data_IF_988491720331
#
_entry.id   IF_988491720331
#
_cell.length_a   1.000
_cell.length_b   1.000
_cell.length_c   1.000
_cell.angle_alpha   90.00
_cell.angle_beta   90.00
_cell.angle_gamma   90.00
#
_symmetry.space_group_name_H-M   'P 1'
#
loop_
_entity.id
_entity.type
_entity.pdbx_description
1 polymer ?
#
# COMPACT_ATOMS: atom_id res chain seq x y z
N UNK A 1 -65.54 42.51 46.96
CA UNK A 1 -65.54 41.82 45.93
C UNK A 1 -64.25 41.69 45.20
N UNK A 2 -63.71 41.02 45.31
CA UNK A 2 -61.94 40.97 44.94
C UNK A 2 -62.04 39.68 44.07
N UNK A 3 -61.91 40.08 42.31
CA UNK A 3 -61.71 38.82 41.36
C UNK A 3 -60.30 38.24 41.28
N UNK A 4 -60.15 37.39 41.17
CA UNK A 4 -58.88 36.66 41.30
C UNK A 4 -58.59 36.52 39.91
N UNK A 5 -57.68 36.82 39.26
CA UNK A 5 -56.80 37.21 37.95
C UNK A 5 -56.38 36.00 38.03
N UNK A 6 -56.75 34.51 37.20
CA UNK A 6 -56.22 33.49 37.00
C UNK A 6 -55.08 33.71 36.08
N UNK A 7 -53.22 33.84 36.46
CA UNK A 7 -52.77 33.94 35.56
C UNK A 7 -52.75 32.26 34.52
N UNK A 8 -52.91 32.13 33.66
CA UNK A 8 -52.89 31.20 32.55
C UNK A 8 -51.17 30.67 32.39
N UNK A 9 -50.00 30.30 32.66
CA UNK A 9 -49.15 29.73 32.05
C UNK A 9 -49.15 28.64 31.22
N UNK A 10 -48.47 29.63 29.85
CA UNK A 10 -48.91 29.03 28.34
C UNK A 10 -47.34 28.47 28.66
N UNK A 11 -47.96 27.09 28.35
CA UNK A 11 -46.80 26.31 28.68
C UNK A 11 -45.88 25.73 27.61
N UNK A 12 -45.05 26.49 27.21
CA UNK A 12 -44.40 27.16 26.13
C UNK A 12 -44.08 25.50 25.29
N UNK A 13 -44.53 24.51 24.47
CA UNK A 13 -44.63 23.50 23.79
C UNK A 13 -43.57 23.23 22.94
N UNK A 14 -43.11 24.40 22.33
CA UNK A 14 -41.59 24.73 21.52
C UNK A 14 -40.24 24.70 21.70
N UNK A 15 -40.21 24.77 23.35
CA UNK A 15 -39.12 24.27 24.32
C UNK A 15 -38.70 22.47 24.33
N UNK A 16 -40.39 22.14 24.82
CA UNK A 16 -39.88 20.78 24.98
C UNK A 16 -39.51 19.49 23.59
N UNK A 17 -39.79 20.07 22.33
CA UNK A 17 -39.49 19.42 21.42
C UNK A 17 -37.84 19.67 20.68
N UNK A 18 -37.57 21.31 21.25
CA UNK A 18 -36.37 21.35 20.91
C UNK A 18 -34.98 21.27 21.17
N UNK A 19 -35.31 20.89 22.39
CA UNK A 19 -34.27 20.29 23.69
C UNK A 19 -33.35 18.74 23.30
N UNK A 20 -34.57 18.02 23.11
CA UNK A 20 -34.30 16.55 22.76
C UNK A 20 -33.57 16.74 20.84
N UNK A 21 -34.14 17.61 20.17
CA UNK A 21 -33.59 17.49 18.69
C UNK A 21 -32.05 17.51 18.43
N UNK A 22 -32.22 19.30 19.50
CA UNK A 22 -30.77 19.71 20.03
C UNK A 22 -29.70 18.39 20.41
N UNK A 23 -29.87 17.42 21.21
CA UNK A 23 -29.36 17.00 22.11
C UNK A 23 -28.99 15.62 21.14
N UNK A 24 -30.09 14.97 20.33
CA UNK A 24 -30.08 14.34 19.64
C UNK A 24 -28.70 14.25 17.96
N UNK A 25 -29.13 15.75 18.00
CA UNK A 25 -28.30 16.34 16.39
C UNK A 25 -26.90 16.39 16.57
N UNK A 26 -26.59 16.95 18.27
CA UNK A 26 -25.58 16.98 19.13
C UNK A 26 -24.62 15.65 18.90
N UNK A 27 -25.34 14.64 19.17
CA UNK A 27 -24.93 13.48 19.19
C UNK A 27 -24.34 12.73 18.07
N UNK A 28 -25.38 12.78 17.45
CA UNK A 28 -24.76 12.44 15.53
C UNK A 28 -23.74 13.26 15.08
N UNK A 29 -23.53 13.94 15.66
CA UNK A 29 -22.47 14.98 14.85
C UNK A 29 -21.28 14.83 15.54
N UNK A 30 -20.90 14.49 17.17
CA UNK A 30 -20.17 14.05 17.96
C UNK A 30 -19.73 12.50 18.01
N UNK A 31 -20.58 11.52 16.93
CA UNK A 31 -20.44 10.10 16.73
C UNK A 31 -19.70 10.02 15.09
N UNK A 32 -20.31 11.30 14.26
CA UNK A 32 -19.72 11.34 13.03
C UNK A 32 -18.29 11.51 13.35
N UNK A 33 -17.74 12.83 13.97
CA UNK A 33 -16.62 13.09 14.73
C UNK A 33 -15.54 11.86 15.35
N UNK A 34 -15.98 11.20 15.96
CA UNK A 34 -15.65 9.86 16.70
C UNK A 34 -15.25 9.26 15.63
N UNK A 35 -16.00 8.70 14.17
CA UNK A 35 -15.66 7.83 13.65
C UNK A 35 -15.19 8.18 12.55
N UNK A 36 -14.87 9.42 11.93
CA UNK A 36 -13.93 9.89 11.61
C UNK A 36 -12.31 10.33 11.49
N UNK A 37 -12.47 10.75 13.03
CA UNK A 37 -11.25 10.27 13.66
C UNK A 37 -10.61 8.77 13.97
N UNK A 38 -11.57 7.66 14.88
CA UNK A 38 -11.15 6.78 14.29
C UNK A 38 -10.82 5.89 13.24
N UNK A 39 -11.01 6.40 12.08
CA UNK A 39 -11.37 5.99 10.65
C UNK A 39 -9.93 5.83 10.18
N UNK A 40 -9.06 6.36 10.03
CA UNK A 40 -7.61 5.76 9.52
C UNK A 40 -6.67 4.77 10.29
N UNK A 41 -6.72 5.04 11.24
CA UNK A 41 -6.71 3.71 12.73
C UNK A 41 -7.58 2.35 12.14
N UNK A 42 -8.39 2.53 12.47
CA UNK A 42 -9.19 1.32 11.55
C UNK A 42 -9.06 0.73 10.52
N UNK A 43 -8.65 1.26 9.31
CA UNK A 43 -8.59 0.62 8.35
C UNK A 43 -7.15 0.57 7.52
N UNK A 44 -6.35 1.55 8.07
CA UNK A 44 -5.12 0.41 8.50
C UNK A 44 -4.73 -0.72 9.16
N UNK A 45 -5.07 -0.96 10.14
CA UNK A 45 -5.18 -2.07 10.95
C UNK A 45 -6.04 -3.03 10.25
N UNK A 46 -6.89 -3.02 9.26
CA UNK A 46 -7.01 -3.80 8.46
C UNK A 46 -6.99 -4.13 7.20
N UNK A 47 -6.23 -2.92 6.40
CA UNK A 47 -5.36 -3.03 5.25
C UNK A 47 -3.94 -4.17 5.84
N UNK A 48 -3.09 -3.67 6.71
CA UNK A 48 -2.23 -4.50 7.46
C UNK A 48 -2.65 -5.54 6.94
N UNK A 49 -3.83 -6.28 8.11
CA UNK A 49 -4.17 -7.78 8.30
C UNK A 49 -3.83 -8.49 6.77
N UNK A 50 -4.69 -7.56 6.04
CA UNK A 50 -4.93 -8.05 4.25
C UNK A 50 -3.85 -8.63 3.97
N UNK A 51 -2.83 -7.27 3.73
CA UNK A 51 -1.47 -7.85 3.13
C UNK A 51 -0.69 -8.90 4.15
N UNK A 52 -1.06 -9.03 5.60
CA UNK A 52 -0.42 -9.94 6.32
C UNK A 52 -0.97 -11.97 5.86
N UNK A 53 -2.27 -11.50 5.25
CA UNK A 53 -2.72 -12.98 5.19
C UNK A 53 -2.26 -13.52 3.92
N UNK A 54 -2.35 -12.49 2.63
CA UNK A 54 -1.50 -12.19 1.04
C UNK A 54 0.06 -12.61 1.02
N UNK A 55 0.82 -12.27 2.57
CA UNK A 55 2.14 -12.77 2.66
C UNK A 55 2.40 -14.20 3.19
N UNK A 56 0.99 -14.15 3.90
CA UNK A 56 1.15 -15.95 4.43
C UNK A 56 0.82 -16.99 3.43
N UNK A 57 -0.07 -16.04 2.14
CA UNK A 57 -0.64 -17.37 1.43
C UNK A 57 0.97 -17.22 0.04
N UNK A 58 1.36 -16.36 0.29
CA UNK A 58 2.45 -16.39 -1.03
C UNK A 58 3.76 -17.64 -0.35
N UNK A 59 4.07 -17.32 0.83
CA UNK A 59 5.14 -17.92 1.46
C UNK A 59 4.65 -19.74 1.65
N UNK A 60 3.45 -19.54 1.86
CA UNK A 60 2.61 -21.26 1.90
C UNK A 60 3.31 -21.87 0.49
N UNK A 61 2.53 -21.39 -0.64
CA UNK A 61 2.92 -21.60 -1.70
C UNK A 61 4.14 -21.98 -2.14
N UNK A 62 5.01 -20.76 -1.85
CA UNK A 62 6.48 -21.39 -2.16
C UNK A 62 7.11 -22.02 -1.42
N UNK A 63 6.59 -22.96 -0.15
CA UNK A 63 7.00 -23.48 0.67
C UNK A 63 6.69 -24.86 -0.25
N UNK A 64 5.53 -24.97 -0.35
CA UNK A 64 4.87 -26.50 -1.84
C UNK A 64 5.46 -26.14 -2.68
N UNK A 65 5.64 -25.51 -3.25
CA UNK A 65 5.96 -25.34 -4.91
C UNK A 65 7.15 -26.67 -5.26
N UNK A 66 6.42 -27.03 -6.70
CA UNK A 66 7.74 -28.33 -6.98
C UNK A 66 9.56 -27.40 -7.16
N UNK A 67 10.46 -27.97 -7.12
CA UNK A 67 11.52 -27.58 -7.28
C UNK A 67 11.80 -27.38 -8.78
N UNK A 68 11.79 -28.33 -9.37
CA UNK A 68 11.36 -27.73 -10.74
C UNK A 68 10.95 -26.61 -11.37
N UNK A 69 9.36 -26.63 -10.76
CA UNK A 69 8.82 -25.00 -11.29
C UNK A 69 9.58 -23.90 -10.19
N UNK A 70 10.22 -24.52 -9.30
CA UNK A 70 11.09 -22.98 -8.97
C UNK A 70 11.75 -22.66 -9.55
N UNK A 71 12.72 -23.32 -10.29
CA UNK A 71 13.81 -23.46 -11.33
C UNK A 71 13.63 -22.51 -11.77
N UNK A 72 12.49 -23.06 -12.94
CA UNK A 72 11.90 -22.47 -13.83
C UNK A 72 11.40 -20.96 -13.60
N UNK A 73 10.63 -20.30 -12.47
CA UNK A 73 10.25 -19.10 -12.57
C UNK A 73 11.86 -18.42 -12.40
N UNK A 74 12.69 -18.94 -11.63
CA UNK A 74 14.01 -18.44 -11.79
C UNK A 74 14.43 -18.16 -13.01
N UNK A 75 14.73 -18.89 -13.88
CA UNK A 75 15.47 -18.77 -15.04
C UNK A 75 14.74 -18.00 -15.43
N UNK A 76 13.05 -17.87 -15.94
CA UNK A 76 12.28 -17.09 -16.17
C UNK A 76 12.20 -15.45 -16.29
N UNK A 77 12.63 -15.05 -14.57
CA UNK A 77 13.02 -13.98 -14.02
C UNK A 77 14.61 -13.64 -14.35
N UNK A 78 15.27 -14.26 -14.68
CA UNK A 78 17.00 -14.40 -15.29
C UNK A 78 16.62 -13.69 -17.07
N UNK A 79 15.80 -14.54 -17.37
CA UNK A 79 15.70 -14.00 -18.88
C UNK A 79 15.35 -12.87 -18.77
N UNK A 80 13.87 -12.59 -18.23
CA UNK A 80 13.05 -11.08 -18.07
C UNK A 80 14.50 -10.01 -18.12
N UNK A 81 15.36 -9.71 -16.82
CA UNK A 81 16.00 -9.28 -16.77
C UNK A 81 16.98 -8.57 -17.55
N UNK A 82 17.41 -10.12 -18.28
CA UNK A 82 18.65 -10.09 -19.37
C UNK A 82 18.18 -9.35 -20.58
N UNK A 83 16.47 -9.07 -21.36
CA UNK A 83 15.64 -8.68 -21.89
C UNK A 83 16.17 -6.97 -21.84
N UNK A 84 15.74 -6.50 -20.66
CA UNK A 84 16.42 -4.96 -20.29
C UNK A 84 17.76 -4.74 -20.57
N UNK A 85 18.86 -5.64 -20.86
CA UNK A 85 20.30 -5.15 -20.40
C UNK A 85 20.97 -4.62 -22.10
N UNK A 86 21.11 -3.26 -21.97
CA UNK A 86 21.38 -2.27 -22.48
C UNK A 86 20.49 -1.53 -23.58
N UNK A 87 19.18 -1.59 -23.07
CA UNK A 87 18.40 -0.28 -23.42
C UNK A 87 18.30 0.87 -22.50
N UNK A 88 17.87 2.00 -22.88
CA UNK A 88 18.41 2.77 -22.34
C UNK A 88 17.52 2.92 -21.38
N UNK A 89 17.19 3.63 -20.34
CA UNK A 89 15.57 3.24 -19.17
C UNK A 89 15.49 4.60 -19.65
N UNK A 90 13.95 3.67 -19.66
CA UNK A 90 12.71 4.51 -20.43
C UNK A 90 12.42 4.99 -19.23
N UNK A 91 11.57 6.25 -19.27
CA UNK A 91 10.63 7.00 -17.99
C UNK A 91 9.16 6.25 -18.43
N UNK A 92 8.85 5.18 -17.20
CA UNK A 92 7.38 4.64 -17.37
C UNK A 92 6.17 5.53 -17.39
N UNK A 93 6.60 6.90 -16.57
CA UNK A 93 5.43 7.60 -16.86
C UNK A 93 5.56 8.90 -18.39
N UNK A 94 6.26 8.57 -19.11
CA UNK A 94 5.95 9.43 -20.89
C UNK A 94 5.57 8.37 -21.47
N UNK A 95 4.05 8.34 -21.76
CA UNK A 95 3.62 7.63 -22.62
C UNK A 95 4.19 7.86 -24.46
N UNK A 96 4.44 6.34 -24.79
CA UNK A 96 4.94 6.85 -26.48
C UNK A 96 6.90 6.40 -26.32
N UNK A 97 7.04 6.32 -24.94
CA UNK A 97 8.81 5.81 -25.48
C UNK A 97 9.05 4.44 -26.07
N UNK A 98 7.90 3.65 -26.70
CA UNK A 98 8.25 2.85 -27.76
C UNK A 98 8.82 1.57 -26.53
N UNK A 99 9.06 1.61 -25.74
CA UNK A 99 9.25 0.04 -25.22
C UNK A 99 7.97 -1.12 -25.32
N UNK A 100 8.11 -2.19 -25.27
CA UNK A 100 7.50 -3.48 -25.43
C UNK A 100 7.90 -3.93 -24.64
N UNK A 101 7.07 -4.15 -23.33
CA UNK A 101 7.23 -4.75 -22.14
C UNK A 101 7.18 -6.57 -22.76
N UNK A 102 7.93 -7.48 -22.19
CA UNK A 102 8.14 -8.82 -22.80
C UNK A 102 6.82 -9.28 -22.43
N UNK A 103 6.17 -10.00 -23.53
CA UNK A 103 4.45 -10.92 -23.24
C UNK A 103 4.85 -11.59 -22.10
N UNK A 104 5.95 -12.04 -21.28
CA UNK A 104 5.64 -12.84 -20.03
C UNK A 104 5.89 -12.45 -18.70
N UNK A 105 5.76 -10.67 -18.86
CA UNK A 105 5.96 -10.70 -17.64
C UNK A 105 4.56 -10.57 -16.10
N UNK A 106 3.87 -10.22 -16.85
CA UNK A 106 2.69 -10.81 -15.66
C UNK A 106 2.47 -12.67 -15.48
N UNK A 107 3.41 -13.30 -15.73
CA UNK A 107 3.24 -14.67 -15.41
C UNK A 107 4.70 -15.29 -14.83
N UNK A 108 5.51 -14.26 -14.89
CA UNK A 108 7.11 -14.19 -14.30
C UNK A 108 6.77 -13.95 -12.84
N UNK A 109 7.19 -15.12 -11.97
CA UNK A 109 7.07 -14.75 -10.32
C UNK A 109 5.85 -14.60 -9.61
N UNK A 110 4.54 -14.93 -10.44
CA UNK A 110 3.19 -14.94 -10.49
C UNK A 110 2.70 -16.45 -9.98
N UNK A 111 3.41 -16.79 -9.12
CA UNK A 111 3.11 -18.62 -8.44
C UNK A 111 1.65 -18.55 -7.92
N UNK A 112 1.13 -17.89 -7.48
CA UNK A 112 -0.30 -17.82 -6.75
C UNK A 112 -0.87 -17.01 -8.25
N UNK A 113 -0.82 -16.66 -9.65
CA UNK A 113 -1.62 -16.04 -10.06
C UNK A 113 -2.61 -14.91 -9.45
N UNK A 114 -2.24 -14.52 -8.68
CA UNK A 114 -2.85 -13.12 -8.22
C UNK A 114 -2.09 -11.87 -8.22
N UNK A 115 -0.88 -11.68 -9.05
CA UNK A 115 -0.38 -10.60 -9.28
C UNK A 115 0.74 -10.70 -8.13
N UNK A 116 0.94 -11.36 -7.36
CA UNK A 116 1.88 -11.19 -6.20
C UNK A 116 3.70 -12.26 -6.87
N UNK A 117 4.70 -11.26 -6.81
CA UNK A 117 5.54 -11.67 -6.97
C UNK A 117 6.56 -11.96 -5.81
N UNK A 118 6.22 -11.23 -4.76
CA UNK A 118 7.12 -11.72 -3.58
C UNK A 118 6.96 -10.64 -2.42
N UNK A 119 7.17 -9.98 -1.51
CA UNK A 119 7.40 -9.47 -0.39
C UNK A 119 8.22 -8.63 0.27
N UNK A 120 8.31 -7.03 0.94
CA UNK A 120 9.14 -6.27 1.03
C UNK A 120 8.86 -6.23 2.95
N UNK A 121 9.97 -6.46 3.58
CA UNK A 121 9.71 -5.66 4.97
C UNK A 121 11.01 -5.18 5.28
N UNK A 122 10.33 -3.69 6.12
CA UNK A 122 11.25 -2.78 6.81
C UNK A 122 10.96 -2.29 8.00
N UNK A 123 11.85 -3.29 9.05
CA UNK A 123 11.63 -3.52 10.46
C UNK A 123 11.43 -2.27 10.97
N UNK A 124 12.49 -1.62 10.48
CA UNK A 124 12.35 0.00 11.41
C UNK A 124 11.05 0.64 11.62
N UNK A 125 10.39 0.78 10.08
CA UNK A 125 9.26 1.25 10.02
C UNK A 125 7.75 0.68 9.74
N UNK A 126 8.00 -0.54 10.42
CA UNK A 126 7.16 -1.74 10.34
C UNK A 126 6.24 -1.92 9.20
N UNK A 127 7.07 -1.46 8.10
CA UNK A 127 6.45 -1.91 7.09
C UNK A 127 6.76 -3.57 6.84
N UNK A 128 5.29 -4.23 6.34
CA UNK A 128 5.31 -5.53 5.54
C UNK A 128 4.63 -5.90 4.49
N UNK A 129 5.56 -5.58 3.55
CA UNK A 129 3.84 -5.30 2.29
C UNK A 129 4.13 -6.12 0.95
N UNK A 130 2.87 -6.89 0.48
CA UNK A 130 3.11 -7.48 -0.71
C UNK A 130 3.40 -7.08 -1.59
N UNK A 131 4.60 -7.36 -3.14
CA UNK A 131 4.72 -6.57 -3.97
C UNK A 131 3.85 -7.64 -4.90
N UNK A 132 3.54 -6.52 -5.59
CA UNK A 132 2.48 -6.88 -7.18
C UNK A 132 2.65 -6.14 -8.27
N UNK A 133 2.73 -6.86 -9.67
CA UNK A 133 3.16 -6.97 -10.65
C UNK A 133 2.23 -5.22 -11.30
N UNK A 134 2.72 -4.23 -11.84
CA UNK A 134 2.49 -2.99 -11.79
C UNK A 134 2.20 -2.12 -11.31
N UNK A 135 2.24 -0.97 -11.52
CA UNK A 135 1.59 0.09 -10.89
C UNK A 135 0.21 0.90 -10.47
N UNK A 136 -0.83 -0.05 -11.33
CA UNK A 136 -1.77 0.22 -11.31
C UNK A 136 -2.31 1.01 -9.58
N UNK A 137 -3.73 1.63 -9.96
CA UNK A 137 -4.18 2.52 -8.62
C UNK A 137 -4.66 1.68 -8.27
N UNK A 138 -5.14 0.33 -8.42
CA UNK A 138 -6.00 -1.03 -7.68
C UNK A 138 -4.56 -1.66 -6.85
N UNK A 139 -3.38 -1.72 -8.02
CA UNK A 139 -2.51 -2.25 -7.19
C UNK A 139 -1.70 -1.44 -6.05
N UNK A 140 -1.76 -0.34 -6.44
CA UNK A 140 -1.08 0.87 -5.41
C UNK A 140 -1.98 1.19 -3.83
N UNK A 141 -3.22 0.77 -3.91
CA UNK A 141 -3.93 0.93 -2.74
C UNK A 141 -4.03 -0.74 -2.05
N UNK A 142 -3.55 -1.54 -2.49
CA UNK A 142 -3.22 -3.42 -1.67
C UNK A 142 -1.63 -3.03 -0.82
N UNK A 143 -1.12 -2.75 -1.73
CA UNK A 143 0.57 -2.73 -1.27
C UNK A 143 1.37 -2.28 -1.83
N UNK A 144 2.28 -3.07 -2.53
CA UNK A 144 3.81 -2.28 -3.43
C UNK A 144 3.45 -2.60 -4.47
N UNK A 145 3.66 -1.81 -5.88
CA UNK A 145 3.64 -2.36 -7.18
C UNK A 145 5.01 -2.44 -7.61
N UNK A 146 5.20 -3.14 -8.62
CA UNK A 146 6.64 -3.24 -9.12
C UNK A 146 6.63 -2.87 -11.02
N UNK A 147 7.60 -1.47 -10.53
CA UNK A 147 7.25 -0.66 -12.00
C UNK A 147 7.78 -1.86 -13.35
N UNK A 148 7.35 -1.82 -14.34
CA UNK A 148 7.35 -2.92 -15.05
C UNK A 148 7.94 -3.01 -16.46
N UNK A 149 8.73 -1.58 -16.18
CA UNK A 149 10.03 -1.36 -17.11
C UNK A 149 11.34 -1.38 -16.28
N UNK A 150 11.18 -1.71 -15.39
CA UNK A 150 12.88 -1.96 -14.72
C UNK A 150 12.84 -3.44 -14.35
N UNK A 151 13.87 -3.87 -13.61
CA UNK A 151 14.47 -5.02 -13.87
C UNK A 151 13.72 -5.88 -12.24
N UNK A 152 13.09 -6.64 -12.45
CA UNK A 152 12.62 -7.93 -11.40
C UNK A 152 13.47 -7.60 -10.64
N UNK A 153 12.81 -7.81 -9.32
CA UNK A 153 13.59 -7.67 -7.89
C UNK A 153 14.26 -8.96 -7.46
N UNK A 154 14.98 -9.32 -8.12
CA UNK A 154 16.03 -10.95 -8.01
C UNK A 154 17.29 -10.80 -7.63
N UNK A 155 17.95 -9.01 -7.88
CA UNK A 155 18.77 -8.92 -7.74
C UNK A 155 20.06 -9.10 -8.73
N UNK A 156 21.16 -8.55 -8.34
CA UNK A 156 22.35 -8.48 -9.77
C UNK A 156 23.20 -7.73 -10.03
N UNK A 157 23.80 -7.74 -10.77
CA UNK A 157 24.70 -6.48 -10.89
C UNK A 157 24.24 -5.47 -12.36
N UNK A 158 24.11 -4.25 -12.25
CA UNK A 158 23.52 -3.40 -13.00
C UNK A 158 21.80 -3.67 -13.09
N UNK A 159 21.24 -3.75 -11.92
CA UNK A 159 19.97 -4.48 -11.99
C UNK A 159 18.82 -3.28 -11.18
N UNK A 160 18.37 -2.65 -11.24
CA UNK A 160 17.58 -1.27 -10.75
C UNK A 160 16.03 -2.09 -11.01
N UNK A 161 15.55 -2.90 -9.70
CA UNK A 161 14.64 -2.89 -9.84
C UNK A 161 13.69 -1.72 -9.00
N UNK A 162 12.85 -1.00 -9.46
CA UNK A 162 11.73 0.18 -9.05
C UNK A 162 10.67 -0.70 -7.78
N UNK A 163 10.27 -0.40 -7.22
CA UNK A 163 9.47 -0.49 -6.52
C UNK A 163 8.21 0.62 -5.72
N UNK A 164 6.99 0.53 -5.95
CA UNK A 164 6.47 2.10 -5.90
C UNK A 164 4.98 1.35 -4.67
N UNK A 165 4.82 2.38 -3.72
CA UNK A 165 3.76 2.61 -2.95
C UNK A 165 3.41 3.89 -2.69
N UNK A 166 2.27 3.90 -2.02
CA UNK A 166 1.48 5.30 -1.68
C UNK A 166 2.51 5.62 -0.96
N UNK A 167 2.39 6.76 -0.41
CA UNK A 167 2.55 7.79 0.99
C UNK A 167 1.25 8.96 1.37
N UNK A 168 0.85 8.60 2.27
CA UNK A 168 0.11 9.57 2.65
C UNK A 168 -1.55 9.06 2.28
N UNK A 169 -1.66 7.62 2.01
CA UNK A 169 -3.15 7.35 1.71
C UNK A 169 -4.14 6.82 3.16
N UNK A 170 -5.35 7.75 3.56
CA UNK A 170 -6.05 7.44 4.94
C UNK A 170 -6.29 6.27 5.06
N UNK A 171 -6.11 5.19 4.14
CA UNK A 171 -7.00 3.64 4.56
C UNK A 171 -5.74 2.72 4.71
N UNK A 172 -4.78 2.93 4.71
CA UNK A 172 -3.00 2.39 4.80
C UNK A 172 -1.95 3.14 4.42
N UNK A 173 -1.21 2.49 5.34
CA UNK A 173 0.66 3.25 6.25
C UNK A 173 1.51 3.60 4.45
N UNK A 174 1.09 2.22 4.20
CA UNK A 174 2.36 1.74 3.22
C UNK A 174 3.74 2.27 3.43
N UNK A 175 4.14 3.47 2.44
CA UNK A 175 5.47 4.08 2.29
C UNK A 175 5.49 5.31 3.14
N UNK A 176 4.23 5.73 4.01
CA UNK A 176 4.21 6.79 4.65
C UNK A 176 5.03 7.29 5.55
N UNK A 177 6.06 6.15 6.15
CA UNK A 177 7.13 6.75 7.28
C UNK A 177 8.54 6.07 6.57
N UNK A 178 8.56 5.94 5.21
CA UNK A 178 9.68 5.42 4.48
C UNK A 178 10.70 6.66 4.66
N UNK A 179 10.59 8.86 5.31
CA UNK A 179 11.36 9.43 5.58
C UNK A 179 11.94 9.04 6.86
N UNK A 180 11.64 8.26 7.36
CA UNK A 180 12.00 8.16 8.51
C UNK A 180 13.88 7.09 8.64
N UNK A 181 13.67 6.22 8.07
CA UNK A 181 14.76 5.41 7.02
C UNK A 181 16.19 6.83 7.12
N UNK A 182 17.19 5.98 7.25
CA UNK A 182 18.68 6.08 7.28
C UNK A 182 19.79 5.73 6.61
N UNK A 183 20.77 6.24 5.90
CA UNK A 183 21.61 5.78 5.93
C UNK A 183 22.27 3.85 6.16
N UNK A 184 22.12 3.42 5.84
CA UNK A 184 22.52 2.17 6.74
C UNK A 184 21.84 0.87 7.31
N UNK A 185 20.12 1.65 7.02
CA UNK A 185 19.02 1.02 7.40
C UNK A 185 18.82 -0.35 6.68
N UNK A 186 18.66 -1.68 7.59
CA UNK A 186 18.22 -2.60 6.41
C UNK A 186 16.81 -2.65 6.28
N UNK A 187 16.83 -3.51 4.99
CA UNK A 187 14.97 -4.05 4.27
C UNK A 187 15.18 -5.35 3.64
N UNK A 188 14.34 -6.11 3.70
CA UNK A 188 14.09 -7.52 3.16
C UNK A 188 13.66 -7.44 1.89
N UNK A 189 13.35 -8.03 1.04
CA UNK A 189 13.35 -8.45 -0.50
C UNK A 189 13.09 -9.92 -0.14
N UNK A 190 12.14 -10.57 -0.47
CA UNK A 190 11.53 -11.97 -0.03
C UNK A 190 11.14 -12.39 -1.49
N UNK A 191 11.23 -12.97 -2.21
CA UNK A 191 11.41 -13.36 -3.75
C UNK A 191 11.47 -14.77 -3.83
N UNK A 192 10.67 -15.89 -4.06
CA UNK A 192 10.01 -17.13 -4.14
C UNK A 192 11.07 -17.69 -2.54
N UNK A 193 12.04 -18.50 -2.95
CA UNK A 193 12.55 -19.15 -1.98
C UNK A 193 13.69 -18.40 -1.24
N UNK A 194 14.09 -17.28 -2.04
CA UNK A 194 15.58 -16.10 -1.29
C UNK A 194 15.07 -15.27 -0.51
N UNK A 195 15.71 -14.63 0.74
CA UNK A 195 15.22 -13.40 0.78
C UNK A 195 16.73 -12.59 0.95
N UNK A 196 16.23 -11.45 0.20
CA UNK A 196 17.93 -10.40 -0.15
C UNK A 196 17.70 -9.50 0.72
N UNK A 197 18.75 -9.37 1.62
CA UNK A 197 18.94 -8.47 2.55
C UNK A 197 19.93 -7.14 1.70
N UNK A 198 18.77 -5.88 1.74
CA UNK A 198 19.27 -4.49 1.50
C UNK A 198 19.74 -3.24 2.61
N UNK A 199 20.96 -3.04 1.78
CA UNK A 199 21.12 -1.57 2.73
C UNK A 199 20.61 -0.30 2.50
N UNK A 200 20.11 0.61 3.28
CA UNK A 200 19.48 1.78 3.13
C UNK A 200 20.42 2.92 2.23
N UNK A 201 20.92 3.30 1.09
CA UNK A 201 22.07 4.15 0.57
C UNK A 201 21.62 5.75 0.77
N UNK A 202 20.99 5.65 0.68
CA UNK A 202 20.25 7.41 0.59
C UNK A 202 18.81 7.23 0.95
N UNK A 203 17.96 8.38 1.44
CA UNK A 203 16.93 8.54 2.05
C UNK A 203 16.64 10.12 0.89
N UNK A 204 16.11 10.20 -0.16
CA UNK A 204 15.46 11.53 -0.56
C UNK A 204 14.08 12.00 -0.27
N UNK A 205 13.82 12.74 0.41
CA UNK A 205 12.66 13.30 0.73
C UNK A 205 12.25 14.41 -0.63
N UNK A 206 11.82 13.80 -1.68
CA UNK A 206 11.50 14.82 -2.97
C UNK A 206 10.13 15.56 -3.20
N UNK A 207 9.73 15.96 -1.82
CA UNK A 207 8.74 17.13 -1.48
C UNK A 207 8.55 18.04 -2.58
N UNK A 208 7.80 18.07 -3.71
CA UNK A 208 7.10 18.76 -4.49
C UNK A 208 8.00 18.40 -5.58
N UNK A 209 7.60 18.21 -6.62
CA UNK A 209 7.52 18.34 -8.29
C UNK A 209 9.01 17.87 -8.73
N UNK A 210 9.23 16.95 -9.65
CA UNK A 210 10.32 16.67 -10.79
C UNK A 210 11.00 17.11 -10.23
N UNK A 211 12.26 16.06 -10.01
CA UNK A 211 13.50 16.69 -10.19
C UNK A 211 13.67 15.07 -10.69
N UNK A 212 14.84 15.13 -11.85
CA UNK A 212 15.15 14.04 -12.34
C UNK A 212 16.18 13.91 -12.15
#
# INVERSE_FOLDING_TARGET
MREKRKSRKRHNKRGQILTPVIFLTSLLLFAAGVGIFIYPALSNYLAQREQKEVIEEYAQTVEQIDKDKMARQWELAEEYNETLLGDPVHDPFIPGTGYALPDNYESVLNVNKDGVMGYLKIPKIKVDLPIYHGTSEEVLEKGAGHVDVTALPIGGVNRHPVISAHRGLPSAELFTRLDELEKGDRFFLHILDKTRECETFSVNNVLEGLLW
#
